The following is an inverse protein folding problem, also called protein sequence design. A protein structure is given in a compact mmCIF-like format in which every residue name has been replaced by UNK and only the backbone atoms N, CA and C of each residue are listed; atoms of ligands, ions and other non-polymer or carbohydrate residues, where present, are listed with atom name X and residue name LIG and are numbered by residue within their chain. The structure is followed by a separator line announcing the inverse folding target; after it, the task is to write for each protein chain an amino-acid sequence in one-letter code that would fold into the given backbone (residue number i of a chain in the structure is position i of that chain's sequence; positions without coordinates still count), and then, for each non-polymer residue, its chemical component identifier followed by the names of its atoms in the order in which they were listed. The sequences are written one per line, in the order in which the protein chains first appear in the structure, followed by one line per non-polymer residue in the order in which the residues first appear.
data_IF_015621813326
#
_entry.id   IF_015621813326
#
_cell.length_a   1.000
_cell.length_b   1.000
_cell.length_c   1.000
_cell.angle_alpha   90.00
_cell.angle_beta   90.00
_cell.angle_gamma   90.00
#
_symmetry.space_group_name_H-M   'P 1'
#
loop_
_entity.id
_entity.type
_entity.pdbx_description
1 polymer ?
#
# COMPACT_ATOMS: atom_id res chain seq x y z
N UNK A 1 -15.15 -1.84 0.00
CA UNK A 1 -15.73 -0.52 -0.91
C UNK A 1 -14.30 -0.92 -1.91
N UNK A 2 -15.11 -0.43 -3.25
CA UNK A 2 -14.21 -1.04 -4.57
C UNK A 2 -14.58 0.55 -5.38
N UNK A 3 -12.86 1.25 -6.09
CA UNK A 3 -13.21 1.89 -7.07
C UNK A 3 -12.89 1.52 -8.61
N UNK A 4 -13.31 2.18 -9.28
CA UNK A 4 -13.42 2.02 -10.67
C UNK A 4 -13.30 3.38 -11.63
N UNK A 5 -12.26 2.71 -12.71
CA UNK A 5 -11.64 3.91 -13.73
C UNK A 5 -11.92 3.43 -15.20
N UNK A 6 -12.11 3.91 -15.63
CA UNK A 6 -12.57 3.79 -16.91
C UNK A 6 -11.93 4.84 -17.94
N UNK A 7 -11.23 4.22 -19.08
CA UNK A 7 -10.32 4.82 -20.23
C UNK A 7 -11.38 5.24 -21.13
N UNK A 8 -12.27 6.68 -21.54
CA UNK A 8 -13.04 7.43 -22.34
C UNK A 8 -12.30 7.69 -23.54
N UNK A 9 -10.71 8.07 -23.58
CA UNK A 9 -9.83 8.54 -23.94
C UNK A 9 -9.41 7.64 -25.38
N UNK A 10 -9.06 8.48 -26.75
CA UNK A 10 -8.52 7.58 -28.29
C UNK A 10 -7.42 7.07 -28.00
N UNK A 11 -6.59 7.95 -26.72
CA UNK A 11 -5.52 7.19 -26.91
C UNK A 11 -5.26 6.25 -24.99
N UNK A 12 -4.10 5.34 -24.98
CA UNK A 12 -3.43 5.16 -23.47
C UNK A 12 -3.59 5.80 -22.67
N UNK A 13 -3.53 5.66 -21.03
CA UNK A 13 -3.37 6.70 -20.58
C UNK A 13 -2.47 5.48 -19.15
N UNK A 14 -2.18 6.59 -18.18
CA UNK A 14 -0.92 5.77 -17.17
C UNK A 14 -2.00 5.52 -16.29
N UNK A 15 -2.36 4.54 -15.38
CA UNK A 15 -3.26 5.42 -14.07
C UNK A 15 -2.73 4.63 -12.40
N UNK A 16 -3.17 4.90 -11.71
CA UNK A 16 -3.18 4.27 -10.50
C UNK A 16 -4.55 4.18 -9.82
N UNK A 17 -4.58 3.11 -8.59
CA UNK A 17 -5.64 3.28 -7.49
C UNK A 17 -4.97 3.00 -6.18
N UNK A 18 -6.12 3.95 -5.82
CA UNK A 18 -5.34 3.65 -3.82
C UNK A 18 -6.38 3.83 -3.07
N UNK A 19 -6.35 4.02 -1.58
CA UNK A 19 -6.98 4.37 -0.21
C UNK A 19 -6.25 4.72 0.28
N UNK A 20 -6.33 5.84 0.87
CA UNK A 20 -5.70 6.33 1.98
C UNK A 20 -6.40 6.31 3.64
N UNK A 21 -6.54 5.11 4.28
CA UNK A 21 -7.61 4.95 5.52
C UNK A 21 -7.26 5.64 6.42
N UNK A 22 -7.06 6.17 7.33
CA UNK A 22 -6.76 7.05 8.88
C UNK A 22 -7.41 6.58 9.82
N UNK A 23 -6.47 5.32 10.46
CA UNK A 23 -6.93 4.60 11.89
C UNK A 23 -6.52 4.69 13.00
N UNK A 24 -7.62 4.89 13.34
CA UNK A 24 -7.18 5.51 15.29
C UNK A 24 -5.81 4.33 15.68
N UNK A 25 -5.27 5.41 16.42
CA UNK A 25 -3.97 4.66 16.72
C UNK A 25 -3.37 4.92 18.37
N UNK A 26 -2.53 4.24 18.46
CA UNK A 26 -2.06 3.54 19.86
C UNK A 26 -0.85 3.50 20.40
N UNK A 27 0.19 4.01 21.28
CA UNK A 27 1.65 2.86 20.72
C UNK A 27 1.41 1.98 21.52
N UNK A 28 0.35 1.49 22.27
CA UNK A 28 0.35 -0.28 22.54
C UNK A 28 -0.11 -0.71 21.17
N UNK A 29 -0.68 -0.46 20.30
CA UNK A 29 -1.06 -1.21 18.92
C UNK A 29 -0.02 -1.69 17.95
N UNK A 30 -0.22 -2.60 17.74
CA UNK A 30 0.93 -3.33 16.58
C UNK A 30 0.46 -3.60 15.27
N UNK A 31 1.09 -3.11 13.91
CA UNK A 31 0.88 -3.03 12.69
C UNK A 31 1.40 -4.26 12.26
N UNK A 32 1.03 -5.48 11.87
CA UNK A 32 1.46 -6.53 11.10
C UNK A 32 0.94 -6.87 10.23
N UNK A 33 1.82 -6.93 8.88
CA UNK A 33 2.14 -7.27 7.55
C UNK A 33 2.44 -8.41 7.01
N UNK A 34 1.58 -9.04 5.88
CA UNK A 34 2.03 -9.93 5.11
C UNK A 34 2.89 -9.70 3.93
N UNK A 35 3.71 -8.66 4.11
CA UNK A 35 4.45 -8.23 2.64
C UNK A 35 5.79 -8.75 2.55
N UNK A 36 6.15 -9.07 1.18
CA UNK A 36 7.35 -9.83 1.17
C UNK A 36 8.72 -9.55 0.81
N UNK A 37 8.07 -7.59 0.06
CA UNK A 37 9.33 -6.89 0.10
C UNK A 37 8.62 -5.76 0.06
N UNK A 38 9.99 -4.75 0.65
CA UNK A 38 10.28 -3.30 1.16
C UNK A 38 10.84 -2.42 -0.10
N UNK A 39 10.41 -1.51 -0.53
CA UNK A 39 11.12 -0.72 -0.92
C UNK A 39 11.80 0.44 -0.28
N UNK A 40 13.45 0.46 0.07
CA UNK A 40 13.92 1.94 1.22
C UNK A 40 13.47 3.28 0.18
N UNK A 41 13.13 4.40 1.12
CA UNK A 41 13.29 5.47 0.66
C UNK A 41 14.21 6.52 0.80
N UNK A 42 14.45 7.22 0.61
CA UNK A 42 15.31 8.42 0.81
C UNK A 42 14.09 9.74 2.23
N UNK A 43 15.01 10.67 2.62
CA UNK A 43 14.44 11.72 3.08
C UNK A 43 13.19 12.47 2.87
N UNK A 44 12.95 12.54 1.18
CA UNK A 44 12.05 12.94 0.41
C UNK A 44 10.68 11.85 0.09
N UNK A 45 10.86 10.87 1.05
CA UNK A 45 9.79 9.34 0.54
C UNK A 45 9.94 9.15 -0.73
N UNK A 46 10.71 9.47 -1.69
CA UNK A 46 11.19 8.95 -2.53
C UNK A 46 11.90 7.57 -2.74
N UNK A 47 11.28 6.41 -3.15
CA UNK A 47 11.64 4.99 -3.51
C UNK A 47 13.53 5.07 -3.91
N UNK A 48 14.68 4.43 -3.16
CA UNK A 48 15.91 4.52 -3.83
C UNK A 48 16.73 3.77 -4.57
N UNK A 49 15.62 2.84 -5.33
CA UNK A 49 16.30 1.74 -6.20
C UNK A 49 15.65 0.41 -5.92
N UNK A 50 16.11 -0.56 -5.44
CA UNK A 50 15.77 -2.35 -6.09
C UNK A 50 14.74 -1.91 -4.01
N UNK A 51 13.63 -3.10 -4.71
CA UNK A 51 13.09 -3.19 -3.10
C UNK A 51 14.33 -4.85 -2.84
N UNK A 52 13.80 -4.59 -1.37
CA UNK A 52 14.67 -5.66 -0.66
C UNK A 52 13.88 -6.84 0.17
N UNK A 53 14.22 -7.60 0.24
CA UNK A 53 13.43 -8.85 0.97
C UNK A 53 13.10 -8.82 2.29
N UNK A 54 11.80 -8.83 3.20
CA UNK A 54 11.56 -9.08 4.41
C UNK A 54 11.66 -10.37 5.32
N UNK A 55 13.18 -10.42 5.16
CA UNK A 55 13.70 -11.87 6.09
C UNK A 55 13.65 -11.35 7.64
N UNK A 56 11.63 -11.09 8.67
CA UNK A 56 11.67 -10.91 9.50
C UNK A 56 12.16 -9.48 9.89
N UNK A 57 12.93 -8.15 9.22
CA UNK A 57 12.95 -7.39 9.36
C UNK A 57 11.93 -6.63 9.27
N UNK A 58 11.43 -5.17 10.28
CA UNK A 58 10.36 -4.56 9.96
C UNK A 58 10.44 -2.84 10.01
N UNK A 59 10.37 -2.66 8.57
CA UNK A 59 10.74 -1.31 8.14
C UNK A 59 9.86 -0.17 9.04
N UNK A 60 9.26 -0.21 9.72
CA UNK A 60 8.27 0.44 10.37
C UNK A 60 9.29 0.56 11.81
N UNK A 61 10.14 -0.19 11.98
CA UNK A 61 11.56 0.23 12.93
C UNK A 61 11.91 1.52 12.83
N UNK A 62 12.78 1.80 11.92
CA UNK A 62 13.39 2.92 11.32
C UNK A 62 12.91 3.81 10.81
N UNK A 63 11.48 3.72 10.30
CA UNK A 63 10.83 4.66 9.44
C UNK A 63 9.61 5.11 10.05
N UNK A 64 8.76 5.85 9.90
CA UNK A 64 7.81 6.06 10.01
C UNK A 64 6.90 5.55 8.96
N UNK A 65 7.56 5.73 7.93
CA UNK A 65 6.85 5.29 6.78
C UNK A 65 7.03 4.23 5.77
N UNK A 66 6.74 2.97 5.13
CA UNK A 66 7.04 2.10 4.28
C UNK A 66 6.38 1.53 3.58
N UNK A 67 6.90 1.53 2.43
CA UNK A 67 6.40 0.93 0.90
C UNK A 67 6.87 -0.08 0.73
N UNK A 68 5.50 -0.90 1.16
CA UNK A 68 5.55 -2.51 0.77
C UNK A 68 5.01 -2.83 -0.66
N UNK A 69 5.30 -4.14 -1.03
CA UNK A 69 4.77 -4.72 -1.81
C UNK A 69 4.73 -6.28 -2.15
N UNK A 70 3.70 -6.93 -3.05
CA UNK A 70 3.62 -8.74 -2.57
C UNK A 70 2.90 -8.57 -0.72
N UNK A 71 1.71 -8.13 -1.00
CA UNK A 71 1.06 -8.34 0.70
C UNK A 71 -0.39 -8.80 0.38
N UNK A 72 -0.58 -9.97 1.25
CA UNK A 72 -1.70 -10.30 1.14
C UNK A 72 -2.93 -9.93 2.53
N UNK A 73 -2.43 -9.14 3.49
CA UNK A 73 -3.34 -8.48 4.77
C UNK A 73 -2.53 -7.49 5.35
N UNK A 74 -3.30 -6.87 6.26
CA UNK A 74 -2.34 -6.28 7.37
C UNK A 74 -3.67 -6.37 8.36
N UNK A 75 -2.60 -6.94 9.51
CA UNK A 75 -3.87 -6.43 11.27
C UNK A 75 -3.24 -5.43 11.50
N UNK A 76 -4.08 -5.10 12.11
CA UNK A 76 -3.75 -3.75 14.01
C UNK A 76 -4.56 -5.11 14.78
N UNK A 77 -3.05 -5.04 15.87
CA UNK A 77 -3.87 -6.21 17.08
C UNK A 77 -3.76 -4.61 18.37
N UNK A 78 -5.14 -4.44 18.20
CA UNK A 78 -5.67 -3.42 19.71
C UNK A 78 -6.17 -4.37 20.92
N UNK A 79 -5.12 -5.04 21.08
CA UNK A 79 -4.88 -5.71 22.31
C UNK A 79 -7.32 -6.93 22.54
N UNK A 80 -6.91 -7.64 24.02
CA UNK A 80 -8.07 -8.25 23.61
C UNK A 80 -9.27 -7.71 23.50
N UNK A 81 -9.78 -6.44 23.03
CA UNK A 81 -11.14 -5.93 23.11
C UNK A 81 -11.53 -5.89 21.12
N UNK A 82 -10.50 -6.00 20.37
CA UNK A 82 -11.23 -6.11 18.95
C UNK A 82 -9.68 -6.26 18.14
N UNK A 83 -9.94 -7.05 17.09
CA UNK A 83 -8.60 -7.17 15.70
C UNK A 83 -9.40 -5.96 14.52
N UNK A 84 -8.22 -5.15 14.16
CA UNK A 84 -8.90 -4.94 12.80
C UNK A 84 -7.82 -5.57 11.70
N UNK A 85 -8.66 -5.61 10.64
CA UNK A 85 -8.12 -6.30 9.34
C UNK A 85 -8.29 -5.56 7.79
N UNK A 86 -7.28 -5.38 7.57
CA UNK A 86 -7.16 -4.91 5.84
C UNK A 86 -6.69 -5.97 5.14
N UNK A 87 -7.33 -6.11 4.02
CA UNK A 87 -7.38 -7.33 2.65
C UNK A 87 -7.96 -6.13 1.60
N UNK A 88 -7.06 -6.54 0.56
CA UNK A 88 -7.40 -5.76 -0.51
C UNK A 88 -7.56 -6.74 -2.30
N UNK A 89 -8.20 -6.30 -2.89
CA UNK A 89 -7.79 -7.04 -4.59
C UNK A 89 -6.50 -7.17 -4.89
N UNK A 90 -5.83 -8.40 -5.28
CA UNK A 90 -4.84 -8.24 -5.85
C UNK A 90 -4.03 -7.95 -7.24
N UNK A 91 -4.82 -7.06 -7.27
CA UNK A 91 -3.87 -5.50 -7.99
C UNK A 91 -3.70 -4.57 -7.42
N UNK A 92 -4.36 -4.11 -6.18
CA UNK A 92 -3.50 -3.08 -5.51
C UNK A 92 -1.98 -3.93 -4.67
N UNK A 93 -1.11 -4.24 -5.02
CA UNK A 93 0.09 -5.03 -4.93
C UNK A 93 1.21 -4.14 -4.25
N UNK A 94 1.13 -3.13 -3.86
CA UNK A 94 1.72 -2.74 -3.17
C UNK A 94 0.92 -2.05 -1.90
N UNK A 95 1.97 -1.19 -1.25
CA UNK A 95 0.97 -1.48 0.22
C UNK A 95 1.96 -0.01 0.95
N UNK A 96 1.32 1.05 1.35
CA UNK A 96 1.96 2.04 1.87
C UNK A 96 1.37 1.89 3.70
N UNK A 97 2.71 2.02 4.56
CA UNK A 97 2.07 2.17 5.86
C UNK A 97 2.25 3.44 6.73
N UNK A 98 2.14 4.17 6.82
CA UNK A 98 2.53 5.64 7.22
C UNK A 98 1.64 6.04 8.99
N UNK A 99 2.87 6.30 10.03
CA UNK A 99 2.87 6.36 11.15
C UNK A 99 2.57 8.03 11.12
N UNK A 100 1.34 8.48 11.58
CA UNK A 100 1.27 9.84 12.22
C UNK A 100 2.99 10.52 13.09
N UNK A 101 2.96 11.82 13.02
CA UNK A 101 3.89 12.50 14.25
C UNK A 101 2.93 12.25 15.48
N UNK A 102 3.62 12.29 16.88
CA UNK A 102 2.82 11.99 17.59
C UNK A 102 1.92 10.81 17.76
N UNK A 103 2.31 9.90 17.12
CA UNK A 103 1.46 8.91 17.16
C UNK A 103 -0.35 9.16 17.07
N UNK A 104 -0.79 10.03 16.15
CA UNK A 104 -2.37 10.29 16.69
C UNK A 104 -2.76 9.15 15.85
N UNK A 105 -2.35 8.55 14.75
CA UNK A 105 -3.08 7.68 13.63
C UNK A 105 -2.36 7.18 13.38
N UNK A 106 -2.79 5.66 12.22
CA UNK A 106 -1.68 4.94 11.35
C UNK A 106 -2.40 5.21 9.86
N UNK A 107 -2.12 5.33 8.94
CA UNK A 107 -2.62 4.83 7.39
C UNK A 107 -1.54 3.50 7.05
N UNK A 108 -2.73 2.95 6.34
CA UNK A 108 -2.92 1.68 5.70
C UNK A 108 -3.53 1.79 4.24
N UNK A 109 -2.53 1.77 3.58
CA UNK A 109 -3.00 2.26 1.86
C UNK A 109 -2.24 1.11 0.62
N UNK A 110 -3.30 0.34 0.93
CA UNK A 110 -3.53 -0.41 -0.60
C UNK A 110 -3.23 0.52 -1.62
N UNK A 111 -2.48 0.01 -2.57
CA UNK A 111 -1.88 1.01 -3.70
C UNK A 111 -1.73 0.08 -4.95
N UNK A 112 -1.97 0.43 -6.34
CA UNK A 112 -1.44 -0.56 -7.61
C UNK A 112 -0.06 -0.24 -7.82
N UNK A 113 0.40 0.99 -7.40
CA UNK A 113 2.02 1.40 -7.67
C UNK A 113 2.85 1.53 -7.03
N UNK A 114 3.67 1.26 -6.77
CA UNK A 114 4.92 2.20 -5.72
C UNK A 114 4.95 3.60 -6.35
N UNK A 115 5.11 4.38 -4.77
CA UNK A 115 5.29 5.74 -5.31
C UNK A 115 6.29 6.59 -6.26
N UNK A 116 5.80 7.15 -7.06
CA UNK A 116 6.66 7.68 -8.14
C UNK A 116 7.43 6.83 -9.23
N UNK A 117 6.25 5.76 -9.79
CA UNK A 117 6.58 4.13 -10.34
C UNK A 117 6.58 4.66 -11.89
N UNK A 118 5.85 6.27 -12.48
CA UNK A 118 5.98 6.19 -13.96
C UNK A 118 7.27 6.81 -14.32
N UNK A 119 8.50 7.79 -13.09
CA UNK A 119 9.91 7.99 -12.94
C UNK A 119 10.90 7.28 -13.35
N UNK A 120 10.58 5.64 -12.73
CA UNK A 120 11.39 4.62 -13.11
C UNK A 120 11.48 3.91 -14.19
N UNK A 121 12.45 3.60 -14.99
CA UNK A 121 13.07 3.13 -16.54
C UNK A 121 11.85 2.19 -16.94
N UNK A 122 11.36 2.26 -17.75
CA UNK A 122 10.48 1.09 -18.53
C UNK A 122 10.31 -0.17 -18.01
N UNK A 123 11.86 -0.59 -18.09
CA UNK A 123 11.89 -2.40 -17.67
C UNK A 123 11.72 -2.66 -16.37
N UNK A 124 10.94 -1.31 -15.57
CA UNK A 124 10.76 -1.55 -14.22
C UNK A 124 9.87 -1.53 -13.78
N UNK A 125 8.71 -1.03 -14.96
CA UNK A 125 7.28 -0.49 -14.75
C UNK A 125 6.45 -1.75 -14.07
N UNK A 126 6.71 -3.25 -14.53
CA UNK A 126 6.40 -4.45 -13.83
C UNK A 126 5.88 -4.71 -12.47
N UNK A 127 7.39 -4.16 -12.11
CA UNK A 127 7.75 -4.63 -10.70
C UNK A 127 7.58 -3.13 -9.54
N UNK A 128 6.99 -1.98 -10.53
CA UNK A 128 6.85 -1.03 -9.98
C UNK A 128 5.12 -0.50 -10.08
N UNK A 129 4.79 -1.60 -10.58
CA UNK A 129 2.96 -1.26 -10.75
C UNK A 129 2.80 -0.59 -11.89
N UNK A 130 3.34 0.02 -12.59
CA UNK A 130 2.98 1.12 -13.91
C UNK A 130 1.60 0.01 -14.44
N UNK A 131 1.02 0.94 -15.00
CA UNK A 131 -0.34 -0.04 -16.06
C UNK A 131 -0.66 1.07 -16.70
N UNK A 132 -1.27 0.75 -17.47
CA UNK A 132 -1.90 1.41 -18.70
C UNK A 132 -3.34 1.21 -18.98
N UNK A 133 -4.22 2.33 -18.91
CA UNK A 133 -5.42 1.58 -19.69
C UNK A 133 -5.53 1.96 -21.64
N UNK A 134 -6.02 0.92 -22.14
CA UNK A 134 -6.43 1.04 -23.28
C UNK A 134 -7.85 1.84 -23.74
N UNK A 135 -7.96 2.18 -24.90
CA UNK A 135 -8.91 3.11 -24.98
C UNK A 135 -10.73 2.02 -24.94
N UNK A 136 -11.21 2.36 -23.78
CA UNK A 136 -12.22 1.74 -23.82
C UNK A 136 -12.75 0.62 -22.53
N UNK A 137 -10.91 0.62 -21.92
CA UNK A 137 -10.88 -0.23 -21.04
C UNK A 137 -10.52 0.48 -19.69
N UNK A 138 -11.44 -0.69 -18.92
CA UNK A 138 -11.87 -0.16 -17.78
C UNK A 138 -11.15 -0.97 -15.56
N UNK A 139 -10.14 -0.55 -15.14
CA UNK A 139 -9.91 -1.20 -14.06
C UNK A 139 -10.66 -0.93 -12.89
N UNK A 140 -10.74 -1.83 -11.86
CA UNK A 140 -11.23 -1.51 -10.46
C UNK A 140 -9.94 -2.28 -9.43
N UNK A 141 -10.33 -1.70 -8.24
CA UNK A 141 -9.72 -2.69 -7.08
C UNK A 141 -10.90 -2.34 -5.61
N UNK A 142 -10.93 -3.01 -4.69
CA UNK A 142 -11.28 -3.07 -3.58
C UNK A 142 -10.51 -3.35 -2.35
N UNK A 143 -10.83 -2.63 -1.10
CA UNK A 143 -10.57 -2.76 0.24
C UNK A 143 -11.76 -3.71 0.76
N UNK A 144 -11.25 -4.30 1.93
CA UNK A 144 -12.34 -5.20 2.94
C UNK A 144 -11.24 -4.35 4.13
N UNK A 145 -12.46 -3.71 5.21
CA UNK A 145 -11.72 -3.35 6.81
C UNK A 145 -12.46 -4.12 7.13
N UNK A 146 -11.85 -5.09 7.96
CA UNK A 146 -13.01 -5.91 9.24
C UNK A 146 -12.40 -5.47 10.61
N UNK A 147 -14.00 -4.82 11.29
CA UNK A 147 -13.43 -5.45 12.72
C UNK A 147 -13.96 -6.71 13.21
N UNK A 148 -13.22 -7.28 14.09
CA UNK A 148 -13.70 -8.41 14.68
C UNK A 148 -13.64 -8.45 16.26
N UNK A 149 -14.38 -8.19 16.97
CA UNK A 149 -14.30 -8.34 18.65
C UNK A 149 -14.83 -9.41 18.83
N UNK A 150 -13.92 -9.87 20.63
CA UNK A 150 -13.61 -11.22 20.97
C UNK A 150 -15.52 -11.57 21.60
#
# INVERSE_FOLDING_TARGET
MTVGITNLDMEPFPFGLGWHPYLAWRPDYRVLHAARWWWPHDGEYLPTGSRVALNGADPLQDSRTAYLADWTRVDIDRGEAAALSITASTCMSHLVIHRAPQNQYVCVEPVTHLANAFNTAEREWDQTGVRFLKPGESASGWIEVRITTH
#
